data_IF_618000173751
#
_entry.id   IF_618000173751
#
_cell.length_a   1.000
_cell.length_b   1.000
_cell.length_c   1.000
_cell.angle_alpha   90.00
_cell.angle_beta   90.00
_cell.angle_gamma   90.00
#
_symmetry.space_group_name_H-M   'P 1'
#
loop_
_entity.id
_entity.type
_entity.pdbx_description
1 polymer ?
#
# COMPACT_ATOMS: atom_id res chain seq x y z
N UNK A 1 -22.30 -8.45 22.12
CA UNK A 1 -21.77 -7.28 22.75
C UNK A 1 -20.61 -8.28 24.02
N UNK A 2 -19.38 -7.46 23.96
CA UNK A 2 -18.26 -7.80 25.11
C UNK A 2 -18.57 -7.40 26.29
N UNK A 3 -18.20 -8.06 27.40
CA UNK A 3 -18.21 -7.91 28.69
C UNK A 3 -17.15 -6.74 29.22
N UNK A 4 -16.57 -7.26 29.97
CA UNK A 4 -14.84 -6.33 30.26
C UNK A 4 -14.38 -6.09 28.70
N UNK A 5 -14.16 -4.66 29.33
CA UNK A 5 -13.06 -3.41 27.92
C UNK A 5 -11.70 -3.19 28.66
N UNK A 6 -11.02 -2.85 27.60
CA UNK A 6 -9.69 -2.13 28.20
C UNK A 6 -10.02 -0.99 28.19
N UNK A 7 -10.24 -0.29 29.45
CA UNK A 7 -10.30 1.15 29.22
C UNK A 7 -9.29 2.05 28.86
N UNK A 8 -7.75 1.70 29.07
CA UNK A 8 -7.00 2.22 28.73
C UNK A 8 -7.54 2.48 27.02
N UNK A 9 -7.42 2.11 26.10
CA UNK A 9 -7.82 2.46 24.75
C UNK A 9 -8.52 3.10 24.68
N UNK A 10 -9.78 3.71 25.49
CA UNK A 10 -10.47 4.84 25.56
C UNK A 10 -10.15 5.96 25.88
N UNK A 11 -9.58 5.64 26.73
CA UNK A 11 -8.79 6.76 27.57
C UNK A 11 -7.17 7.58 26.76
N UNK A 12 -6.63 6.48 25.75
CA UNK A 12 -6.06 7.08 24.96
C UNK A 12 -6.27 7.66 23.64
N UNK A 13 -7.42 7.10 23.30
CA UNK A 13 -8.39 7.72 22.18
C UNK A 13 -8.59 9.07 22.63
N UNK A 14 -9.21 9.60 23.44
CA UNK A 14 -9.75 10.78 24.34
C UNK A 14 -8.20 11.62 24.24
N UNK A 15 -7.40 11.22 25.00
CA UNK A 15 -6.23 12.09 25.25
C UNK A 15 -5.83 12.64 23.63
N UNK A 16 -5.77 11.41 23.20
CA UNK A 16 -4.51 12.12 21.63
C UNK A 16 -5.96 13.26 21.03
N UNK A 17 -7.62 12.66 21.09
CA UNK A 17 -8.40 13.94 20.57
C UNK A 17 -8.29 15.45 21.57
N UNK A 18 -8.08 15.17 22.66
CA UNK A 18 -7.87 15.98 23.32
C UNK A 18 -6.33 17.34 23.12
N UNK A 19 -5.43 16.49 23.02
CA UNK A 19 -4.23 16.67 22.46
C UNK A 19 -3.81 17.39 21.20
N UNK A 20 -5.10 16.72 20.24
CA UNK A 20 -4.77 17.16 18.81
C UNK A 20 -5.21 18.43 19.17
N UNK A 21 -7.02 18.57 18.94
CA UNK A 21 -7.57 19.92 18.80
C UNK A 21 -8.19 19.65 17.63
N UNK A 22 -9.08 20.55 17.21
CA UNK A 22 -9.55 20.99 15.78
C UNK A 22 -8.07 21.27 14.99
N UNK A 23 -6.80 22.44 15.65
CA UNK A 23 -6.68 22.78 14.71
C UNK A 23 -5.00 22.09 14.17
N UNK A 24 -4.96 20.88 15.50
CA UNK A 24 -4.04 20.03 14.93
C UNK A 24 -4.84 18.55 14.12
N UNK A 25 -5.96 18.78 14.10
CA UNK A 25 -6.44 17.58 13.20
C UNK A 25 -6.87 18.19 11.78
N UNK A 26 -6.76 19.70 10.72
CA UNK A 26 -6.98 20.45 10.03
C UNK A 26 -5.22 20.52 9.85
N UNK A 27 -4.35 20.75 10.19
CA UNK A 27 -2.53 21.06 10.14
C UNK A 27 -2.11 19.20 9.40
N UNK A 28 -2.19 18.28 10.46
CA UNK A 28 -2.21 17.30 9.94
C UNK A 28 -2.44 16.44 9.02
N UNK A 29 -3.85 16.16 8.66
CA UNK A 29 -4.69 16.51 7.16
C UNK A 29 -4.12 17.49 5.92
N UNK A 30 -4.01 18.71 6.18
CA UNK A 30 -3.41 19.51 5.11
C UNK A 30 -2.05 18.82 4.77
N UNK A 31 -0.87 18.52 5.59
CA UNK A 31 -0.03 17.60 5.18
C UNK A 31 -0.03 16.66 4.65
N UNK A 32 -0.79 15.11 5.09
CA UNK A 32 -1.18 14.09 4.29
C UNK A 32 -1.96 14.04 2.71
N UNK A 33 -2.17 15.52 3.16
CA UNK A 33 -3.55 15.74 1.44
C UNK A 33 -2.26 15.99 0.67
N UNK A 34 -1.45 16.98 0.82
CA UNK A 34 -0.16 17.54 0.25
C UNK A 34 0.52 16.45 -0.29
N UNK A 35 1.02 15.67 0.54
CA UNK A 35 1.74 14.59 0.11
C UNK A 35 0.83 13.58 -0.28
N UNK A 36 -0.75 13.19 -0.37
CA UNK A 36 -0.76 12.44 -1.09
C UNK A 36 -1.10 13.02 -2.95
N UNK A 37 -1.43 14.36 -3.23
CA UNK A 37 -1.22 15.14 -4.24
C UNK A 37 0.26 14.69 -5.01
N UNK A 38 1.27 14.90 -4.35
CA UNK A 38 2.74 14.84 -4.44
C UNK A 38 2.79 13.48 -5.06
N UNK A 39 2.71 12.26 -4.76
CA UNK A 39 2.30 10.95 -4.89
C UNK A 39 1.65 11.02 -6.18
N UNK A 40 0.57 11.26 -6.18
CA UNK A 40 -0.17 11.21 -7.00
C UNK A 40 0.65 11.69 -8.56
N UNK A 41 0.71 12.71 -8.79
CA UNK A 41 1.38 13.55 -9.58
C UNK A 41 2.58 12.98 -10.00
N UNK A 42 3.52 12.59 -9.15
CA UNK A 42 4.88 11.49 -9.45
C UNK A 42 4.87 10.18 -9.54
N UNK A 43 3.69 9.53 -9.72
CA UNK A 43 2.99 8.10 -10.22
C UNK A 43 2.55 8.68 -11.43
N UNK A 44 1.67 9.82 -11.96
CA UNK A 44 1.35 10.02 -13.24
C UNK A 44 2.14 10.44 -14.36
N UNK A 45 3.35 10.93 -13.48
CA UNK A 45 4.76 10.92 -14.85
C UNK A 45 5.45 9.71 -14.82
N UNK A 46 5.00 8.80 -14.49
CA UNK A 46 5.84 7.22 -14.73
C UNK A 46 5.20 6.67 -15.99
N UNK A 47 5.25 6.69 -16.99
CA UNK A 47 4.61 6.33 -18.30
C UNK A 47 4.36 4.76 -18.07
N UNK A 48 4.93 3.75 -17.73
CA UNK A 48 4.53 2.19 -16.97
C UNK A 48 3.34 2.41 -16.19
N UNK A 49 2.83 3.51 -15.29
CA UNK A 49 2.34 3.40 -14.08
C UNK A 49 0.47 4.26 -14.71
N UNK A 50 -0.12 3.56 -13.90
CA UNK A 50 -1.90 4.28 -13.99
C UNK A 50 -2.19 4.23 -13.28
N UNK A 51 -3.14 5.37 -12.26
CA UNK A 51 -3.70 5.73 -11.21
C UNK A 51 -5.32 4.78 -11.32
N UNK A 52 -5.73 3.62 -10.44
CA UNK A 52 -6.82 3.18 -10.35
C UNK A 52 -7.80 4.30 -9.92
N UNK A 53 -8.79 4.55 -10.59
CA UNK A 53 -9.78 6.13 -10.48
C UNK A 53 -8.93 7.22 -10.30
N UNK A 54 -9.80 7.87 -9.56
CA UNK A 54 -9.68 9.32 -9.15
C UNK A 54 -9.69 9.32 -7.63
N UNK A 55 -8.15 9.41 -7.24
CA UNK A 55 -8.02 9.27 -5.56
C UNK A 55 -8.24 10.89 -4.72
N UNK A 56 -9.22 11.30 -4.45
CA UNK A 56 -9.58 12.16 -3.50
C UNK A 56 -8.97 12.24 -2.24
N UNK A 57 -8.31 11.78 -1.74
CA UNK A 57 -7.87 11.09 -0.34
C UNK A 57 -6.74 10.64 -0.64
N UNK A 58 -6.35 9.84 0.75
CA UNK A 58 -4.96 9.20 1.31
C UNK A 58 -4.52 8.43 0.42
N UNK A 59 -5.34 7.48 -0.06
CA UNK A 59 -4.91 6.21 -0.16
C UNK A 59 -5.11 6.40 -1.86
N UNK A 60 -3.46 6.00 -2.37
CA UNK A 60 -2.94 5.95 -4.21
C UNK A 60 -3.19 4.72 -4.30
N UNK A 61 -3.96 3.82 -5.15
CA UNK A 61 -3.75 2.84 -5.91
C UNK A 61 -3.43 3.14 -7.44
N UNK A 62 -2.74 2.26 -7.69
CA UNK A 62 -2.01 2.49 -9.02
C UNK A 62 -1.38 0.89 -9.94
N UNK A 63 -1.67 0.71 -10.87
CA UNK A 63 -1.12 -0.60 -11.80
C UNK A 63 -0.14 -0.17 -12.90
N UNK A 64 0.01 -0.97 -13.67
CA UNK A 64 0.66 -1.24 -14.84
C UNK A 64 -0.21 -2.10 -15.47
N UNK A 65 -0.21 -1.76 -17.09
CA UNK A 65 -1.04 -2.62 -18.13
C UNK A 65 0.73 -3.03 -19.03
N UNK A 66 1.78 -2.77 -18.84
CA UNK A 66 2.02 -3.12 -19.55
C UNK A 66 4.22 -3.90 -18.47
N UNK A 67 4.16 -3.54 -17.25
CA UNK A 67 4.50 -4.21 -16.51
C UNK A 67 4.22 -5.56 -15.17
N UNK A 68 4.19 -6.55 -14.76
CA UNK A 68 3.71 -7.19 -13.69
C UNK A 68 4.08 -6.27 -12.70
N UNK A 69 2.65 -5.33 -11.78
CA UNK A 69 2.88 -4.53 -10.89
C UNK A 69 3.74 -5.06 -9.70
N UNK A 70 3.36 -6.52 -9.12
CA UNK A 70 3.59 -7.67 -8.03
C UNK A 70 5.46 -7.36 -8.03
N UNK A 71 5.73 -7.40 -9.22
CA UNK A 71 7.08 -7.43 -9.47
C UNK A 71 7.80 -6.27 -9.32
N UNK A 72 6.91 -5.30 -9.33
CA UNK A 72 7.53 -3.53 -8.74
C UNK A 72 7.30 -3.44 -7.70
N UNK A 73 6.54 -4.47 -6.65
CA UNK A 73 6.17 -4.25 -5.44
C UNK A 73 7.34 -5.26 -4.69
N UNK A 74 7.77 -6.06 -5.14
CA UNK A 74 9.11 -6.89 -4.61
C UNK A 74 10.42 -6.36 -4.65
N UNK A 75 10.52 -5.26 -5.63
CA UNK A 75 11.62 -4.50 -5.28
C UNK A 75 11.51 -3.22 -4.60
N UNK A 76 10.17 -2.83 -4.69
CA UNK A 76 10.26 -2.00 -3.22
C UNK A 76 10.27 -2.21 -2.01
N UNK A 77 9.38 -3.20 -1.87
CA UNK A 77 9.93 -4.38 -0.69
C UNK A 77 10.94 -4.77 -0.28
N UNK A 78 11.88 -5.05 -1.14
CA UNK A 78 13.91 -4.99 -1.35
C UNK A 78 14.08 -3.88 -0.58
N UNK A 79 13.35 -2.96 -0.73
CA UNK A 79 13.77 -1.33 -0.29
C UNK A 79 13.59 -0.54 0.93
N UNK A 80 12.67 -1.79 1.65
CA UNK A 80 11.63 -1.48 2.76
C UNK A 80 10.46 -1.08 2.69
N UNK A 81 9.85 -0.75 1.59
CA UNK A 81 8.52 -0.50 1.54
C UNK A 81 7.39 -1.55 1.44
N UNK A 82 6.56 -1.08 2.62
CA UNK A 82 5.26 -2.21 2.60
C UNK A 82 3.93 -1.76 1.86
N UNK A 83 4.14 -2.38 0.46
CA UNK A 83 2.73 -1.62 -0.14
C UNK A 83 1.16 -2.74 0.28
N UNK A 84 0.55 -2.19 0.08
CA UNK A 84 -1.09 -3.83 -0.14
C UNK A 84 -1.02 -3.82 -1.75
N UNK A 85 -0.83 -5.23 -2.06
CA UNK A 85 -1.04 -5.73 -3.17
C UNK A 85 -2.41 -5.98 -3.31
N UNK A 86 -3.19 -5.69 -4.22
CA UNK A 86 -4.43 -5.90 -4.69
C UNK A 86 -4.71 -6.40 -5.87
N UNK A 87 -5.89 -6.98 -5.88
CA UNK A 87 -6.85 -7.66 -6.93
C UNK A 87 -8.12 -6.92 -8.10
N UNK A 88 -8.05 -7.29 -9.12
CA UNK A 88 -9.29 -6.66 -9.87
C UNK A 88 -9.56 -5.16 -9.87
N UNK A 89 -8.56 -4.31 -10.59
CA UNK A 89 -7.30 -4.75 -11.54
C UNK A 89 -6.25 -5.24 -10.43
N UNK A 90 -5.29 -5.99 -10.71
CA UNK A 90 -4.17 -5.87 -10.15
C UNK A 90 -3.35 -4.96 -10.31
N UNK A 91 -2.66 -4.21 -9.00
CA UNK A 91 -2.32 -2.98 -8.41
C UNK A 91 -1.82 -3.09 -6.91
N UNK A 92 -1.05 -2.19 -6.74
CA UNK A 92 -0.99 -1.60 -5.22
C UNK A 92 -1.42 -0.51 -5.33
N UNK A 93 -1.73 -0.26 -3.71
CA UNK A 93 -1.34 1.17 -2.99
C UNK A 93 -0.81 1.37 -1.60
N UNK A 94 -0.67 2.56 -1.54
CA UNK A 94 -0.15 3.54 -0.65
C UNK A 94 -1.22 4.34 -0.10
N UNK A 95 -1.15 3.90 1.19
CA UNK A 95 -1.92 4.82 2.25
C UNK A 95 -1.13 5.49 2.86
N UNK A 96 -1.47 6.59 2.43
CA UNK A 96 -0.34 7.69 3.12
C UNK A 96 -1.28 8.60 4.13
N UNK A 97 -0.53 8.60 5.32
CA UNK A 97 -0.02 8.86 6.56
C UNK A 97 0.99 10.00 7.20
N UNK A 98 1.21 10.43 8.03
CA UNK A 98 2.10 11.37 8.69
C UNK A 98 3.32 11.14 8.33
N UNK A 99 3.73 10.08 8.92
CA UNK A 99 4.82 9.21 8.57
C UNK A 99 5.44 9.39 7.13
N UNK A 100 4.72 9.61 6.14
CA UNK A 100 5.26 9.53 4.58
C UNK A 100 5.48 11.19 4.54
N UNK A 101 5.09 11.80 4.87
CA UNK A 101 5.70 13.52 4.72
C UNK A 101 6.42 13.77 4.27
N UNK A 102 7.64 13.06 5.45
CA UNK A 102 8.99 13.71 4.64
C UNK A 102 9.94 12.78 3.71
N UNK A 103 8.87 11.30 3.58
CA UNK A 103 9.70 10.96 2.45
C UNK A 103 9.03 10.55 0.95
N UNK A 104 8.85 11.06 0.84
CA UNK A 104 7.59 11.60 -0.45
C UNK A 104 9.09 11.36 -1.72
N UNK A 105 9.42 11.65 -1.87
CA UNK A 105 10.91 12.51 -2.65
C UNK A 105 11.48 11.04 -2.74
N UNK A 106 11.71 10.14 -1.64
CA UNK A 106 12.49 8.75 -1.69
C UNK A 106 11.65 7.70 -1.79
N UNK A 107 10.53 8.01 -1.83
CA UNK A 107 9.37 7.27 -2.61
C UNK A 107 8.84 6.83 -3.77
N UNK A 108 9.38 8.12 -4.56
CA UNK A 108 8.98 8.12 -6.19
C UNK A 108 10.40 7.87 -6.60
N UNK A 109 11.45 8.46 -6.08
CA UNK A 109 12.83 7.88 -6.45
C UNK A 109 12.76 5.92 -6.63
N UNK A 110 12.71 5.49 -5.37
CA UNK A 110 12.59 4.13 -5.28
C UNK A 110 11.60 3.25 -6.53
N UNK A 111 10.28 4.25 -6.58
CA UNK A 111 9.42 3.35 -7.24
C UNK A 111 9.87 3.89 -9.17
N UNK A 112 10.34 5.14 -9.36
CA UNK A 112 10.70 5.03 -11.06
C UNK A 112 12.68 3.92 -10.82
N UNK A 113 13.06 3.97 -9.90
CA UNK A 113 13.94 2.60 -9.92
C UNK A 113 13.43 1.60 -10.05
N UNK A 114 12.50 1.02 -9.34
CA UNK A 114 11.58 -0.12 -9.10
C UNK A 114 10.98 -0.73 -10.25
N UNK A 115 10.35 0.10 -11.21
CA UNK A 115 9.91 0.29 -12.74
C UNK A 115 10.88 0.37 -13.73
N UNK A 116 11.90 0.37 -13.59
CA UNK A 116 13.17 0.58 -14.49
C UNK A 116 13.92 -0.81 -14.46
N UNK A 117 14.03 -1.12 -12.76
CA UNK A 117 14.34 -2.72 -12.88
C UNK A 117 13.71 -3.84 -13.44
N UNK A 118 12.38 -3.70 -12.84
CA UNK A 118 11.72 -4.92 -13.97
C UNK A 118 11.32 -4.76 -15.40
N UNK A 119 11.26 -3.49 -15.97
CA UNK A 119 11.42 -3.39 -16.86
C UNK A 119 12.81 -3.40 -17.62
N UNK A 120 13.66 -3.66 -17.01
CA UNK A 120 15.20 -4.12 -17.90
C UNK A 120 15.44 -5.62 -17.71
N UNK A 121 14.43 -5.82 -16.74
CA UNK A 121 14.86 -7.39 -16.31
C UNK A 121 13.38 -8.45 -15.76
N UNK A 122 12.47 -8.38 -16.92
CA UNK A 122 11.12 -8.88 -16.20
C UNK A 122 11.17 -10.30 -15.56
N UNK A 123 10.57 -10.78 -14.67
CA UNK A 123 10.71 -11.61 -14.05
C UNK A 123 10.55 -11.36 -12.67
N UNK A 124 10.44 -13.06 -11.98
CA UNK A 124 10.18 -12.93 -10.58
C UNK A 124 11.39 -12.68 -9.61
N UNK A 125 11.79 -11.93 -8.30
CA UNK A 125 12.65 -11.95 -7.41
C UNK A 125 12.61 -13.03 -6.73
N UNK A 126 14.17 -13.57 -6.67
CA UNK A 126 14.22 -14.68 -5.13
C UNK A 126 13.65 -14.37 -4.00
N UNK A 127 12.82 -14.78 -3.33
CA UNK A 127 11.71 -14.56 -2.21
C UNK A 127 10.93 -13.56 -1.93
N UNK A 128 10.54 -12.79 -3.55
CA UNK A 128 9.25 -12.08 -3.59
C UNK A 128 8.24 -12.98 -3.29
N UNK A 129 7.05 -11.86 -3.32
CA UNK A 129 5.91 -12.90 -3.35
C UNK A 129 4.64 -12.40 -4.10
N UNK A 130 5.58 -11.64 -5.47
CA UNK A 130 4.81 -11.29 -7.09
C UNK A 130 3.93 -12.57 -7.24
N UNK A 131 4.82 -14.20 -7.52
CA UNK A 131 4.03 -15.25 -8.03
C UNK A 131 3.11 -15.64 -7.13
N UNK A 132 2.83 -15.34 -5.35
CA UNK A 132 1.82 -15.48 -4.76
C UNK A 132 0.71 -14.73 -5.07
N UNK A 133 0.91 -13.48 -5.10
CA UNK A 133 -0.34 -12.49 -5.51
C UNK A 133 -0.80 -12.77 -6.72
N UNK A 134 0.01 -12.92 -7.78
CA UNK A 134 -0.27 -13.44 -9.45
C UNK A 134 -1.04 -14.35 -9.55
N UNK A 135 -0.52 -15.56 -8.82
CA UNK A 135 -1.74 -17.04 -8.74
C UNK A 135 -3.31 -16.91 -7.73
N UNK A 136 -3.09 -15.92 -6.69
CA UNK A 136 -3.88 -15.85 -6.05
C UNK A 136 -4.93 -14.80 -7.10
N UNK A 137 -4.49 -14.04 -7.64
CA UNK A 137 -5.66 -13.68 -8.61
C UNK A 137 -5.95 -14.42 -9.84
N UNK A 138 -5.40 -14.97 -10.52
CA UNK A 138 -5.99 -15.71 -11.25
C UNK A 138 -6.91 -16.81 -10.82
N UNK A 139 -6.69 -17.84 -10.09
CA UNK A 139 -7.46 -18.76 -9.29
C UNK A 139 -9.22 -18.94 -9.39
N UNK A 140 -9.52 -19.47 -10.27
CA UNK A 140 -10.71 -19.47 -10.90
C UNK A 140 -11.68 -20.00 -9.57
N UNK A 141 -11.03 -20.66 -8.70
CA UNK A 141 -11.63 -21.61 -7.83
C UNK A 141 -11.48 -20.94 -6.36
N UNK A 142 -12.07 -20.05 -5.42
CA UNK A 142 -12.08 -19.39 -4.58
C UNK A 142 -11.77 -20.62 -3.29
N UNK A 143 -12.34 -21.59 -3.49
CA UNK A 143 -12.18 -22.52 -2.10
C UNK A 143 -11.06 -22.99 -1.65
N UNK A 144 -9.84 -23.00 -2.89
CA UNK A 144 -8.60 -22.95 -2.75
C UNK A 144 -8.03 -22.12 -1.96
N UNK A 145 -8.47 -20.80 -2.28
CA UNK A 145 -8.12 -19.60 -1.75
C UNK A 145 -8.31 -19.76 -0.33
N UNK A 146 -9.58 -19.80 0.19
CA UNK A 146 -10.00 -20.38 1.42
C UNK A 146 -8.86 -21.12 2.16
N UNK A 147 -9.04 -22.53 1.57
CA UNK A 147 -7.96 -22.98 2.25
C UNK A 147 -6.57 -22.72 2.49
N UNK A 148 -5.76 -22.18 1.72
CA UNK A 148 -4.42 -21.14 1.97
C UNK A 148 -4.63 -20.07 3.13
N UNK A 149 -5.61 -19.44 3.10
CA UNK A 149 -5.53 -18.41 4.33
C UNK A 149 -6.02 -19.02 5.89
N UNK A 150 -6.48 -20.49 5.84
CA UNK A 150 -7.15 -21.21 6.94
C UNK A 150 -5.18 -21.68 7.56
N UNK A 151 -4.76 -22.26 6.52
CA UNK A 151 -3.75 -23.10 7.04
C UNK A 151 -2.12 -21.74 7.55
N UNK A 152 -2.56 -20.33 6.57
CA UNK A 152 -1.96 -19.50 6.86
C UNK A 152 -2.14 -18.95 8.35
N UNK A 153 -3.61 -19.11 8.83
CA UNK A 153 -4.00 -18.37 9.96
C UNK A 153 -3.15 -19.58 11.47
N UNK A 154 -3.72 -20.64 10.58
CA UNK A 154 -3.02 -21.89 12.05
C UNK A 154 -1.80 -21.77 11.90
N UNK A 155 -0.93 -20.92 11.10
CA UNK A 155 0.55 -21.38 11.36
C UNK A 155 0.91 -19.77 12.01
N UNK A 156 -0.18 -18.81 11.91
CA UNK A 156 0.11 -17.88 13.28
C UNK A 156 -0.16 -17.93 14.27
N UNK A 157 -0.88 -18.68 14.82
CA UNK A 157 -1.64 -18.86 16.17
C UNK A 157 -0.19 -19.81 16.89
#
# INVERSE_FOLDING_TARGET
MAGSRPGGLIAGAWAAMMSLGEEGYLENTRKIMEASKMIEKGIKEIPELFIVGRPDMTIVAFGSTVLDIFEVNDIMSSKGWHLNALQRPNSIHICITLQHVPTVETFLQDLRESVKTVKENPGPISGGLAPIYGAAGKMPDRGMVGDLLVNYMDTTC
#
